data_IF_816037463486
#
_entry.id   IF_816037463486
#
_cell.length_a   1.000
_cell.length_b   1.000
_cell.length_c   1.000
_cell.angle_alpha   90.00
_cell.angle_beta   90.00
_cell.angle_gamma   90.00
#
_symmetry.space_group_name_H-M   'P 1'
#
loop_
_entity.id
_entity.type
_entity.pdbx_description
1 polymer ?
#
# COMPACT_ATOMS: atom_id res chain seq x y z
N UNK A 1 17.99 -2.32 -4.15
CA UNK A 1 16.19 -3.08 -3.71
C UNK A 1 15.86 -2.05 -2.65
N UNK A 2 14.55 -1.50 -2.99
CA UNK A 2 13.93 -0.29 -2.10
C UNK A 2 12.98 -1.37 -1.52
N UNK A 3 12.86 -1.15 -0.39
CA UNK A 3 11.58 -1.69 0.64
C UNK A 3 10.91 -0.65 1.30
N UNK A 4 9.39 -0.17 0.69
CA UNK A 4 8.61 0.76 0.77
C UNK A 4 7.43 -0.01 2.19
N UNK A 5 7.32 0.40 3.59
CA UNK A 5 6.32 -0.38 4.20
C UNK A 5 5.66 0.92 4.56
N UNK A 6 4.41 0.72 4.76
CA UNK A 6 3.28 2.10 5.35
C UNK A 6 2.42 0.83 6.13
N UNK A 7 2.46 1.77 7.24
CA UNK A 7 1.10 1.16 8.30
C UNK A 7 -0.28 2.21 8.56
N UNK A 8 -0.95 1.46 8.13
CA UNK A 8 -2.59 2.42 8.14
C UNK A 8 -3.34 2.26 9.41
N UNK A 9 -3.95 3.22 9.82
CA UNK A 9 -5.58 2.76 10.55
C UNK A 9 -6.79 3.36 9.98
N UNK A 10 -7.43 3.09 10.02
CA UNK A 10 -9.10 3.15 9.38
C UNK A 10 -10.19 3.91 9.98
N UNK A 11 -10.67 4.65 9.14
CA UNK A 11 -11.73 5.62 10.45
C UNK A 11 -12.31 4.72 11.15
N UNK A 12 -13.35 5.60 12.36
CA UNK A 12 -14.09 4.66 12.57
C UNK A 12 -15.32 4.56 11.98
N UNK A 13 -15.59 3.40 12.30
CA UNK A 13 -17.37 2.68 11.55
C UNK A 13 -16.99 1.77 10.44
N UNK A 14 -15.52 1.72 9.54
CA UNK A 14 -15.38 1.09 8.69
C UNK A 14 -14.47 -0.19 8.63
N UNK A 15 -15.69 -1.19 8.51
CA UNK A 15 -14.94 -2.74 8.19
C UNK A 15 -13.52 -3.06 8.04
N UNK A 16 -13.06 -3.23 9.06
CA UNK A 16 -11.44 -3.56 8.68
C UNK A 16 -11.32 -4.44 7.51
N UNK A 17 -12.11 -5.99 7.97
CA UNK A 17 -11.97 -7.40 6.88
C UNK A 17 -12.06 -6.69 5.45
N UNK A 18 -13.17 -6.09 5.29
CA UNK A 18 -13.77 -5.73 3.93
C UNK A 18 -13.23 -4.56 3.12
N UNK A 19 -13.01 -3.52 3.71
CA UNK A 19 -11.28 -2.41 3.62
C UNK A 19 -9.92 -3.17 3.27
N UNK A 20 -9.86 -4.07 3.91
CA UNK A 20 -8.47 -4.50 3.70
C UNK A 20 -8.37 -5.38 2.74
N UNK A 21 -9.55 -6.36 2.36
CA UNK A 21 -10.02 -7.19 1.04
C UNK A 21 -10.17 -6.00 0.02
N UNK A 22 -10.40 -4.99 -0.20
CA UNK A 22 -10.95 -3.78 -1.41
C UNK A 22 -9.52 -3.58 -1.79
N UNK A 23 -8.70 -3.31 -0.47
CA UNK A 23 -7.44 -2.90 -0.60
C UNK A 23 -6.49 -3.73 -1.71
N UNK A 24 -6.12 -4.60 -0.99
CA UNK A 24 -5.50 -6.10 -1.54
C UNK A 24 -5.94 -6.10 -3.01
N UNK A 25 -7.51 -6.16 -3.60
CA UNK A 25 -7.74 -6.50 -4.66
C UNK A 25 -7.51 -5.42 -5.50
N UNK A 26 -7.20 -4.04 -5.35
CA UNK A 26 -6.65 -3.13 -6.35
C UNK A 26 -5.38 -3.00 -6.15
N UNK A 27 -4.89 -3.16 -5.19
CA UNK A 27 -2.61 -3.25 -5.30
C UNK A 27 -2.13 -4.08 -5.42
N UNK A 28 -2.67 -5.44 -4.63
CA UNK A 28 -2.07 -6.00 -5.21
C UNK A 28 -1.60 -6.93 -6.54
N UNK A 29 -2.16 -6.19 -7.24
CA UNK A 29 -2.06 -6.74 -9.05
C UNK A 29 -0.84 -5.72 -9.27
N UNK A 30 -1.00 -4.76 -9.06
CA UNK A 30 -0.44 -4.05 -9.92
C UNK A 30 1.75 -4.62 -9.79
N UNK A 31 2.35 -5.02 -9.08
CA UNK A 31 3.66 -5.29 -9.48
C UNK A 31 3.31 -6.34 -11.01
N UNK A 32 4.22 -6.17 -11.85
CA UNK A 32 4.17 -6.23 -13.30
C UNK A 32 3.66 -5.35 -14.02
N UNK A 33 3.05 -4.58 -13.80
CA UNK A 33 1.86 -3.20 -14.41
C UNK A 33 2.97 -1.70 -14.51
N UNK A 34 3.11 -1.82 -12.99
CA UNK A 34 4.20 -0.83 -13.07
C UNK A 34 5.67 -0.53 -12.77
N UNK A 35 6.22 -0.55 -13.82
CA UNK A 35 7.82 0.13 -13.69
C UNK A 35 8.57 -0.29 -12.80
N UNK A 36 9.47 -1.21 -12.35
CA UNK A 36 10.12 -1.36 -11.12
C UNK A 36 9.27 -2.06 -10.02
N UNK A 37 8.10 -2.26 -9.92
CA UNK A 37 7.51 -2.20 -8.18
C UNK A 37 7.70 -4.15 -8.89
N UNK A 38 8.16 -4.62 -8.15
CA UNK A 38 8.43 -5.90 -8.34
C UNK A 38 7.96 -7.00 -7.21
N UNK A 39 7.65 -6.47 -5.75
CA UNK A 39 5.82 -6.69 -5.03
C UNK A 39 5.34 -6.03 -4.05
N UNK A 40 3.85 -6.43 -4.01
CA UNK A 40 3.55 -5.62 -2.72
C UNK A 40 2.46 -7.05 -2.54
N UNK A 41 2.45 -6.49 -1.02
CA UNK A 41 1.39 -7.17 -0.22
C UNK A 41 0.58 -6.63 1.08
N UNK A 42 -0.71 -6.35 1.12
CA UNK A 42 -1.22 -6.00 2.00
C UNK A 42 -1.88 -6.75 3.26
N UNK A 43 -1.56 -7.20 4.23
CA UNK A 43 -1.90 -7.51 5.62
C UNK A 43 -2.66 -7.22 6.29
N UNK A 44 -4.16 -7.28 6.95
CA UNK A 44 -4.38 -6.93 8.16
C UNK A 44 -3.36 -7.40 9.55
N UNK A 45 -3.21 -6.20 10.30
CA UNK A 45 -2.46 -6.38 11.49
C UNK A 45 -3.63 -7.28 12.51
N UNK A 46 -3.12 -8.17 13.04
CA UNK A 46 -3.44 -9.32 13.89
C UNK A 46 -3.47 -8.57 15.90
N UNK A 47 -2.00 -8.02 15.82
CA UNK A 47 -1.34 -7.68 16.77
C UNK A 47 -1.17 -6.28 16.83
N UNK A 48 -0.86 -4.83 17.83
CA UNK A 48 0.01 -3.72 17.47
C UNK A 48 -1.36 -2.60 17.34
N UNK A 49 -1.05 -1.55 17.20
CA UNK A 49 -1.73 -0.52 17.11
C UNK A 49 -1.94 0.14 15.70
N UNK A 50 -2.19 -0.55 14.31
CA UNK A 50 -2.47 -0.53 12.99
C UNK A 50 -3.48 -1.40 12.85
N UNK A 51 -4.21 -1.01 11.80
CA UNK A 51 -5.25 -1.87 11.44
C UNK A 51 -4.76 -2.52 10.27
N UNK A 52 -4.02 -2.31 9.34
CA UNK A 52 -3.15 -3.23 8.44
C UNK A 52 -1.76 -2.33 7.83
N UNK A 53 -0.66 -3.39 7.14
CA UNK A 53 0.32 -3.29 6.75
C UNK A 53 0.32 -3.38 5.38
N UNK A 54 1.15 -2.25 4.51
CA UNK A 54 1.65 -2.25 3.49
C UNK A 54 3.04 -2.96 3.45
N UNK A 55 3.44 -3.77 2.35
CA UNK A 55 5.13 -4.24 2.25
C UNK A 55 4.85 -4.69 1.01
N UNK A 56 5.70 -3.31 0.69
CA UNK A 56 6.61 -3.54 -1.24
C UNK A 56 7.84 -3.04 -1.32
N UNK A 57 7.89 -3.64 -2.57
CA UNK A 57 9.51 -3.69 -2.86
C UNK A 57 9.79 -2.92 -4.15
N UNK A 58 10.88 -2.58 -4.62
CA UNK A 58 11.04 -1.46 -5.95
C UNK A 58 12.69 -1.34 -6.19
N UNK A 59 12.66 -1.84 -7.69
CA UNK A 59 14.51 -2.11 -8.18
C UNK A 59 15.10 -0.39 -7.89
N UNK A 60 14.36 0.60 -7.34
CA UNK A 60 15.44 1.86 -7.26
C UNK A 60 14.66 2.57 -6.63
N UNK A 61 15.10 3.69 -5.94
CA UNK A 61 14.19 4.88 -5.35
C UNK A 61 13.45 5.73 -6.72
N UNK A 62 14.06 6.24 -7.68
CA UNK A 62 13.09 6.59 -8.71
C UNK A 62 11.46 5.63 -9.04
N UNK A 63 12.12 4.12 -9.01
CA UNK A 63 10.85 3.49 -9.02
C UNK A 63 9.97 3.74 -8.06
N UNK A 64 10.16 3.96 -6.85
CA UNK A 64 9.03 4.11 -5.98
C UNK A 64 8.58 5.31 -6.15
N UNK A 65 9.60 6.52 -6.73
CA UNK A 65 8.97 7.84 -6.90
C UNK A 65 7.84 8.00 -7.81
N UNK A 66 7.97 7.17 -9.06
CA UNK A 66 7.63 7.14 -10.44
C UNK A 66 5.90 6.40 -9.94
N UNK A 67 6.45 5.45 -9.29
CA UNK A 67 5.07 4.36 -8.57
C UNK A 67 4.22 5.86 -7.94
N UNK A 68 4.26 6.77 -7.27
CA UNK A 68 3.06 7.45 -6.24
C UNK A 68 2.30 8.33 -7.32
N UNK A 69 3.04 8.83 -8.43
CA UNK A 69 2.21 9.19 -8.93
C UNK A 69 1.46 8.22 -10.78
N UNK A 70 1.75 7.54 -10.39
CA UNK A 70 1.44 6.30 -11.69
C UNK A 70 0.13 6.92 -11.49
N UNK A 71 -0.79 6.28 -12.73
CA UNK A 71 -1.49 6.40 -12.77
C UNK A 71 -2.85 4.83 -12.31
N UNK A 72 -2.04 4.01 -12.49
CA UNK A 72 -2.64 2.78 -11.83
C UNK A 72 -2.58 3.10 -10.57
N UNK A 73 -1.41 3.38 -9.86
CA UNK A 73 -1.52 3.61 -8.71
C UNK A 73 -2.95 4.50 -7.95
N UNK A 74 -2.87 5.86 -8.54
CA UNK A 74 -3.86 6.86 -8.33
C UNK A 74 -5.52 6.54 -8.51
N UNK A 75 -5.32 5.02 -9.45
CA UNK A 75 -6.42 5.45 -9.61
C UNK A 75 -7.04 3.98 -8.93
N UNK A 76 -6.40 3.35 -8.24
CA UNK A 76 -6.29 2.19 -7.18
C UNK A 76 -6.89 2.63 -6.08
N UNK A 77 -5.83 3.62 -5.73
CA UNK A 77 -6.07 4.70 -4.11
C UNK A 77 -7.62 5.22 -4.10
N UNK A 78 -8.59 6.01 -5.47
CA UNK A 78 -9.78 5.87 -5.51
C UNK A 78 -10.75 5.12 -4.77
N UNK A 79 -10.53 3.97 -5.04
CA UNK A 79 -11.28 2.88 -4.24
C UNK A 79 -11.26 2.28 -2.87
N UNK A 80 -10.47 3.55 -1.88
CA UNK A 80 -9.90 3.09 -0.45
C UNK A 80 -9.59 3.92 0.09
N UNK A 81 -9.22 5.65 -0.17
CA UNK A 81 -8.18 6.46 0.31
C UNK A 81 -9.68 7.28 1.27
N UNK A 82 -10.82 6.36 0.63
CA UNK A 82 -11.53 7.53 1.97
C UNK A 82 -11.67 6.64 2.87
N UNK A 83 -11.47 5.46 3.45
CA UNK A 83 -11.64 4.49 4.47
C UNK A 83 -10.39 4.86 5.86
N UNK A 84 -9.33 5.73 5.37
CA UNK A 84 -8.10 5.34 5.44
C UNK A 84 -7.78 7.05 6.51
N UNK A 85 -7.40 6.53 8.05
CA UNK A 85 -7.18 7.75 8.82
C UNK A 85 -5.93 8.35 8.61
N UNK A 86 -5.07 7.45 9.55
CA UNK A 86 -3.38 7.91 10.02
C UNK A 86 -2.93 6.84 8.72
N UNK A 87 -1.67 7.45 8.41
CA UNK A 87 -0.03 6.95 7.76
C UNK A 87 0.62 6.97 7.99
N UNK A 88 1.91 5.70 8.60
CA UNK A 88 3.02 5.88 8.97
C UNK A 88 4.25 5.25 8.01
N UNK A 89 4.37 5.64 7.25
CA UNK A 89 5.98 5.40 6.47
C UNK A 89 7.05 4.76 6.45
N UNK A 90 7.54 4.00 5.80
CA UNK A 90 9.63 4.17 6.43
C UNK A 90 9.88 3.05 4.85
N UNK A 91 10.73 4.05 4.13
CA UNK A 91 11.58 3.62 3.10
C UNK A 91 12.76 3.81 3.12
N UNK A 92 13.10 2.33 3.17
CA UNK A 92 15.35 2.10 2.84
C UNK A 92 15.69 0.97 2.03
N UNK A 93 16.64 1.42 1.82
CA UNK A 93 17.52 0.59 0.50
C UNK A 93 18.37 -0.51 1.34
N UNK A 94 18.33 -1.61 0.63
CA UNK A 94 19.40 -2.41 1.27
C UNK A 94 20.76 -2.81 -0.09
#
# INVERSE_FOLDING_TARGET
>A
MVKHIVLYTLKEGVDKEKAVEIIRSVLEPLPGKIPGLTHLEIRAAYQGGMDYALYSEFESKEALKNYATHPLHLEAKEHFWSFLNERFCADYEL
#
